data_IF_753932559158
#
_entry.id   IF_753932559158
#
_cell.length_a   1.000
_cell.length_b   1.000
_cell.length_c   1.000
_cell.angle_alpha   90.00
_cell.angle_beta   90.00
_cell.angle_gamma   90.00
#
_symmetry.space_group_name_H-M   'P 1'
#
loop_
_entity.id
_entity.type
_entity.pdbx_description
1 polymer ?
#
# COMPACT_ATOMS: atom_id res chain seq x y z
N UNK A 1 -12.52 16.00 -34.79
CA UNK A 1 -11.20 15.99 -33.81
C UNK A 1 -10.27 16.32 -33.98
N UNK A 2 -9.64 16.88 -33.57
CA UNK A 2 -8.14 18.21 -33.99
C UNK A 2 -6.98 17.15 -34.11
N UNK A 3 -6.55 17.38 -35.66
CA UNK A 3 -5.58 15.56 -35.86
C UNK A 3 -4.35 16.40 -35.19
N UNK A 4 -3.70 17.48 -34.29
CA UNK A 4 -2.89 18.12 -33.47
C UNK A 4 -3.49 17.28 -32.55
N UNK A 5 -4.44 17.04 -31.88
CA UNK A 5 -4.95 16.56 -30.48
C UNK A 5 -4.54 15.10 -30.45
N UNK A 6 -4.57 14.33 -31.33
CA UNK A 6 -4.70 13.34 -31.79
C UNK A 6 -3.10 12.70 -31.42
N UNK A 7 -2.25 13.71 -32.35
CA UNK A 7 -0.65 13.46 -32.10
C UNK A 7 -0.51 13.45 -30.66
N UNK A 8 -0.72 14.50 -29.97
CA UNK A 8 -0.31 14.54 -29.09
C UNK A 8 -0.72 13.37 -27.95
N UNK A 9 -1.39 12.26 -27.65
CA UNK A 9 -1.92 11.60 -27.16
C UNK A 9 -1.28 10.21 -27.70
N UNK A 10 -1.06 9.83 -28.73
CA UNK A 10 -0.42 9.28 -29.36
C UNK A 10 1.29 9.26 -28.82
N UNK A 11 1.83 10.40 -28.66
CA UNK A 11 2.70 10.98 -28.49
C UNK A 11 3.05 10.55 -27.04
N UNK A 12 2.60 10.91 -26.34
CA UNK A 12 1.91 11.16 -25.24
C UNK A 12 2.06 9.86 -24.13
N UNK A 13 1.47 9.17 -24.64
CA UNK A 13 0.83 7.72 -24.02
C UNK A 13 2.03 7.03 -23.82
N UNK A 14 2.70 6.49 -24.36
CA UNK A 14 3.87 5.72 -24.25
C UNK A 14 4.88 6.37 -23.17
N UNK A 15 5.12 7.65 -23.33
CA UNK A 15 5.89 8.54 -21.98
C UNK A 15 5.56 8.10 -20.89
N UNK A 16 4.09 8.25 -20.26
CA UNK A 16 3.13 8.21 -19.42
C UNK A 16 3.41 6.77 -19.09
N UNK A 17 3.41 5.35 -19.87
CA UNK A 17 3.40 4.34 -19.32
C UNK A 17 5.15 3.73 -18.95
N UNK A 18 5.70 4.59 -19.94
CA UNK A 18 7.08 3.85 -19.22
C UNK A 18 7.96 4.77 -18.13
N UNK A 19 7.16 5.89 -17.45
CA UNK A 19 7.41 6.17 -16.15
C UNK A 19 6.35 5.66 -15.15
N UNK A 20 5.09 5.38 -15.91
CA UNK A 20 4.74 3.78 -14.86
C UNK A 20 5.11 2.54 -13.93
N UNK A 21 5.94 2.30 -15.46
CA UNK A 21 6.49 1.15 -15.34
C UNK A 21 7.85 1.27 -14.57
N UNK A 22 8.80 2.39 -14.78
CA UNK A 22 9.82 2.66 -14.14
C UNK A 22 10.16 3.16 -12.77
N UNK A 23 8.71 4.15 -12.82
CA UNK A 23 9.17 5.02 -11.53
C UNK A 23 7.89 4.56 -10.12
N UNK A 24 6.46 4.63 -11.39
CA UNK A 24 5.01 4.30 -10.23
C UNK A 24 4.86 3.18 -9.78
N UNK A 25 5.39 1.41 -10.68
CA UNK A 25 5.25 0.52 -10.30
C UNK A 25 6.44 0.32 -9.23
N UNK A 26 7.63 0.20 -9.37
CA UNK A 26 8.70 0.45 -8.48
C UNK A 26 8.38 1.23 -7.06
N UNK A 27 8.08 2.10 -7.08
CA UNK A 27 7.78 3.33 -5.96
C UNK A 27 6.64 2.56 -4.76
N UNK A 28 5.70 1.90 -5.85
CA UNK A 28 4.36 1.13 -5.21
C UNK A 28 5.16 0.26 -4.52
N UNK A 29 5.72 -0.92 -5.13
CA UNK A 29 6.35 -2.25 -4.99
C UNK A 29 7.36 -2.20 -3.43
N UNK A 30 8.13 -1.38 -3.86
CA UNK A 30 9.12 -1.20 -2.53
C UNK A 30 8.24 -0.79 -1.18
N UNK A 31 7.70 0.28 -1.32
CA UNK A 31 6.75 1.08 -0.51
C UNK A 31 6.31 0.27 0.31
N UNK A 32 5.39 -0.68 -0.49
CA UNK A 32 3.87 -1.75 0.28
C UNK A 32 5.51 -2.87 0.78
N UNK A 33 6.02 -3.39 0.40
CA UNK A 33 7.03 -4.32 1.04
C UNK A 33 7.35 -3.80 2.27
N UNK A 34 8.11 -2.77 2.26
CA UNK A 34 8.39 -2.14 3.11
C UNK A 34 7.26 -1.69 5.05
N UNK A 35 6.64 -1.48 4.27
CA UNK A 35 4.92 -1.24 4.73
C UNK A 35 4.53 -2.22 4.97
N UNK A 36 4.42 -3.63 5.01
CA UNK A 36 4.57 -5.10 5.42
C UNK A 36 5.23 -5.54 6.43
N UNK A 37 6.66 -5.16 6.21
CA UNK A 37 7.52 -5.35 7.18
C UNK A 37 7.37 -4.29 8.54
N UNK A 38 7.16 -3.11 8.48
CA UNK A 38 6.49 -2.07 9.13
C UNK A 38 4.90 -2.72 10.28
N UNK A 39 4.10 -3.35 9.62
CA UNK A 39 3.24 -4.20 9.59
C UNK A 39 2.99 -4.94 10.21
N UNK A 40 4.04 -5.83 9.95
CA UNK A 40 3.84 -6.91 10.50
C UNK A 40 4.66 -6.76 12.07
N UNK A 41 5.52 -6.01 12.19
CA UNK A 41 6.29 -5.43 13.82
C UNK A 41 5.20 -4.84 14.04
N UNK A 42 4.96 -3.94 13.98
CA UNK A 42 3.95 -3.19 14.24
C UNK A 42 2.65 -4.17 15.34
N UNK A 43 1.92 -4.69 14.63
CA UNK A 43 0.66 -6.04 14.86
C UNK A 43 1.31 -6.78 16.09
N UNK A 44 2.28 -7.36 16.02
CA UNK A 44 3.37 -8.21 16.60
C UNK A 44 3.41 -7.68 18.00
N UNK A 45 3.83 -5.71 17.88
CA UNK A 45 4.48 -5.14 19.41
C UNK A 45 2.93 -4.89 19.94
N UNK A 46 1.94 -4.82 19.35
CA UNK A 46 0.06 -4.23 19.17
C UNK A 46 -0.54 -5.32 20.05
N UNK A 47 0.02 -6.79 20.07
CA UNK A 47 -0.49 -7.94 20.63
C UNK A 47 0.59 -8.67 21.64
N UNK A 48 1.74 -7.97 22.07
CA UNK A 48 2.62 -8.79 22.43
C UNK A 48 2.02 -7.76 24.27
N UNK A 49 2.57 -8.53 25.53
CA UNK A 49 2.16 -8.39 26.94
C UNK A 49 2.80 -6.92 27.21
N UNK A 50 3.85 -6.37 26.70
CA UNK A 50 4.88 -5.33 26.98
C UNK A 50 4.02 -3.97 26.92
N UNK A 51 2.95 -3.31 28.12
CA UNK A 51 2.69 -2.37 28.37
C UNK A 51 3.17 -1.29 27.34
N UNK A 52 4.57 -0.63 27.42
CA UNK A 52 5.18 0.49 26.87
C UNK A 52 5.02 0.03 25.35
N UNK A 53 5.77 -1.12 25.21
CA UNK A 53 5.44 -1.23 23.84
C UNK A 53 4.16 -1.22 23.17
N UNK A 54 3.63 -1.60 23.45
CA UNK A 54 2.17 -1.37 23.18
C UNK A 54 1.46 -0.19 22.91
N UNK A 55 2.02 1.31 24.05
CA UNK A 55 1.91 2.59 23.78
C UNK A 55 2.03 3.11 22.67
N UNK A 56 3.52 2.69 22.51
CA UNK A 56 4.25 3.30 21.22
C UNK A 56 3.70 2.82 20.11
N UNK A 57 3.19 1.78 20.20
CA UNK A 57 2.48 1.54 18.47
C UNK A 57 1.75 1.99 18.73
N UNK A 58 0.72 1.92 19.64
CA UNK A 58 -0.51 2.62 18.91
C UNK A 58 -0.71 4.47 19.03
N UNK A 59 0.51 4.60 19.73
CA UNK A 59 0.81 6.24 19.48
C UNK A 59 0.97 6.50 18.31
N UNK A 60 2.13 5.57 17.33
CA UNK A 60 2.36 5.39 15.78
C UNK A 60 1.09 5.21 15.05
N UNK A 61 0.01 4.59 15.27
CA UNK A 61 -1.04 4.22 14.50
C UNK A 61 -1.31 5.43 14.61
N UNK A 62 -1.69 6.10 15.93
CA UNK A 62 -2.67 7.24 16.27
C UNK A 62 -2.81 8.28 15.20
N UNK A 63 -0.79 8.76 15.23
CA UNK A 63 -0.39 9.75 14.39
C UNK A 63 -0.68 9.69 13.29
N UNK A 64 -0.15 8.52 12.60
CA UNK A 64 0.13 8.51 11.11
C UNK A 64 -1.38 8.21 10.26
N UNK A 65 -2.04 7.55 11.06
CA UNK A 65 -4.02 7.22 10.39
C UNK A 65 -4.43 9.34 10.64
N UNK A 66 -3.78 9.79 11.17
CA UNK A 66 -4.69 10.85 12.02
C UNK A 66 -4.02 12.21 11.26
N UNK A 67 -3.52 11.78 10.33
CA UNK A 67 -2.50 12.64 9.30
C UNK A 67 -2.66 12.63 8.10
N UNK A 68 -2.93 13.52 7.12
CA UNK A 68 -2.54 13.72 5.66
C UNK A 68 -1.23 13.06 5.13
N UNK A 69 -1.52 12.06 4.19
CA UNK A 69 0.17 11.46 3.44
C UNK A 69 0.82 12.81 2.77
N UNK A 70 0.29 13.42 2.62
CA UNK A 70 0.36 14.44 1.52
C UNK A 70 1.47 15.65 1.96
N UNK A 71 1.00 15.72 3.72
CA UNK A 71 1.98 16.60 5.05
C UNK A 71 2.48 16.24 5.19
N UNK A 72 2.71 14.78 5.56
CA UNK A 72 4.02 14.05 5.87
C UNK A 72 5.06 13.55 4.74
N UNK A 73 4.87 13.76 3.34
CA UNK A 73 5.46 14.04 2.45
C UNK A 73 6.61 15.23 2.49
N UNK A 74 5.26 16.25 2.72
CA UNK A 74 6.61 17.69 3.19
C UNK A 74 7.11 17.96 3.80
N UNK A 75 6.68 17.22 4.95
CA UNK A 75 7.35 17.53 6.30
C UNK A 75 8.55 16.61 5.97
N UNK A 76 9.12 15.66 5.43
CA UNK A 76 10.15 15.03 4.89
C UNK A 76 11.06 15.28 3.94
N UNK A 77 10.26 16.05 3.32
CA UNK A 77 11.77 16.06 1.99
C UNK A 77 11.47 18.10 1.98
N UNK A 78 10.60 18.65 2.61
CA UNK A 78 11.15 19.99 3.01
C UNK A 78 11.41 20.31 4.62
N UNK A 79 10.76 19.95 5.03
CA UNK A 79 10.72 20.33 6.91
C UNK A 79 12.14 19.22 7.15
N UNK A 80 12.80 18.12 6.68
CA UNK A 80 14.02 17.54 7.23
C UNK A 80 15.38 18.47 7.13
N UNK A 81 15.22 19.07 5.72
CA UNK A 81 16.88 20.17 5.36
C UNK A 81 16.54 20.95 6.03
N UNK A 82 15.54 21.71 7.01
CA UNK A 82 16.50 22.36 8.04
C UNK A 82 17.02 22.10 9.16
N UNK A 83 16.60 20.72 9.28
CA UNK A 83 17.29 20.15 10.18
C UNK A 83 18.91 19.62 10.33
N UNK A 84 19.24 19.74 8.81
CA UNK A 84 20.14 19.21 8.22
C UNK A 84 20.32 18.07 7.59
N UNK A 85 19.18 17.18 7.55
CA UNK A 85 19.21 16.11 6.51
C UNK A 85 18.17 15.78 5.34
N UNK A 86 19.20 15.80 4.44
CA UNK A 86 19.06 15.72 3.09
C UNK A 86 18.54 14.38 2.33
N UNK A 87 17.25 14.08 1.76
CA UNK A 87 16.75 12.90 1.43
C UNK A 87 16.45 13.52 0.04
N UNK A 88 17.01 12.43 -1.35
CA UNK A 88 16.43 12.56 -2.80
C UNK A 88 15.01 12.02 -2.68
N UNK A 89 14.03 12.69 -3.50
CA UNK A 89 12.64 12.42 -3.53
C UNK A 89 12.46 10.82 -3.47
N UNK A 90 12.82 10.35 -4.47
CA UNK A 90 12.54 9.34 -4.48
C UNK A 90 12.57 8.14 -3.58
N UNK A 91 13.99 8.59 -2.42
CA UNK A 91 13.69 7.22 -1.25
C UNK A 91 13.23 7.94 0.29
N UNK A 92 12.99 9.17 0.06
CA UNK A 92 12.03 10.27 0.51
C UNK A 92 10.20 9.88 0.30
N UNK A 93 9.81 9.57 -0.88
CA UNK A 93 8.60 9.20 -0.82
C UNK A 93 8.38 7.45 -0.68
N UNK A 94 9.53 7.21 -0.40
CA UNK A 94 9.59 5.06 -0.30
C UNK A 94 9.36 5.10 1.11
N UNK A 95 10.25 6.23 1.95
CA UNK A 95 10.08 5.88 3.68
C UNK A 95 8.86 6.69 3.81
N UNK A 96 8.04 7.99 3.17
CA UNK A 96 6.75 8.35 3.58
C UNK A 96 5.70 6.93 3.48
N UNK A 97 5.81 7.05 2.21
CA UNK A 97 4.83 5.58 2.20
C UNK A 97 4.71 4.01 2.74
N UNK A 98 6.03 3.86 2.77
CA UNK A 98 6.01 2.79 3.67
C UNK A 98 5.48 3.00 4.89
N UNK A 99 5.99 4.48 6.17
CA UNK A 99 5.44 4.39 6.90
C UNK A 99 4.58 4.92 7.42
N UNK A 100 3.26 5.24 6.03
CA UNK A 100 2.04 5.56 6.40
C UNK A 100 1.24 4.45 5.71
N UNK A 101 1.79 3.25 4.90
CA UNK A 101 0.91 2.13 4.50
C UNK A 101 1.16 0.94 6.01
N UNK A 102 2.02 1.42 6.44
CA UNK A 102 2.50 -0.25 7.41
C UNK A 102 1.82 0.10 8.65
N UNK A 103 1.37 1.78 9.34
CA UNK A 103 0.25 1.96 10.26
C UNK A 103 -1.06 1.52 9.69
N UNK A 104 -1.72 1.80 8.42
CA UNK A 104 -3.28 1.04 8.09
C UNK A 104 -3.22 -0.55 7.73
N UNK A 105 -1.88 -0.91 7.34
CA UNK A 105 -1.63 -2.98 7.13
C UNK A 105 -1.48 -2.81 8.36
N UNK A 106 -0.64 -2.51 9.44
CA UNK A 106 -0.95 -3.06 11.12
C UNK A 106 -2.31 -3.29 11.75
N UNK A 107 -2.75 -2.38 11.35
CA UNK A 107 -4.31 -2.32 11.92
C UNK A 107 -5.37 -3.13 11.30
N UNK A 108 -5.11 -3.89 10.07
CA UNK A 108 -5.57 -5.29 9.32
C UNK A 108 -5.53 -6.17 9.45
N UNK A 109 -3.75 -6.70 9.98
CA UNK A 109 -3.21 -7.59 10.25
C UNK A 109 -4.15 -7.92 11.69
N UNK A 110 -4.10 -6.83 12.78
CA UNK A 110 -4.18 -6.65 14.52
C UNK A 110 -6.13 -7.47 13.85
N UNK A 111 -6.68 -6.67 13.29
CA UNK A 111 -7.92 -7.44 13.05
C UNK A 111 -8.15 -8.03 12.42
N UNK A 112 -8.03 -8.81 11.68
CA UNK A 112 -8.12 -10.25 11.32
C UNK A 112 -7.43 -11.13 12.03
N UNK A 113 -6.40 -10.25 13.04
CA UNK A 113 -5.59 -12.33 14.19
C UNK A 113 -7.07 -11.91 15.14
N UNK A 114 -7.77 -10.70 15.53
CA UNK A 114 -8.90 -10.70 16.85
C UNK A 114 -9.98 -11.30 16.00
N UNK A 115 -10.23 -11.17 14.59
CA UNK A 115 -11.56 -12.29 13.60
C UNK A 115 -11.76 -13.24 13.89
N UNK A 116 -10.75 -13.78 14.27
CA UNK A 116 -10.43 -15.82 14.33
C UNK A 116 -11.21 -16.48 15.74
N UNK A 117 -11.62 -16.94 15.93
CA UNK A 117 -12.85 -17.16 16.73
C UNK A 117 -11.71 -17.53 18.10
N UNK A 118 -11.84 -17.07 19.50
CA UNK A 118 -11.07 -17.76 20.42
C UNK A 118 -10.85 -18.94 20.85
N UNK A 119 -12.00 -19.66 20.67
CA UNK A 119 -12.45 -21.35 20.76
C UNK A 119 -11.49 -22.35 19.58
N UNK A 120 -10.83 -21.43 18.51
CA UNK A 120 -9.91 -22.44 17.83
C UNK A 120 -8.06 -21.79 18.35
N UNK A 121 -8.19 -21.42 19.72
CA UNK A 121 -7.02 -21.36 20.13
C UNK A 121 -7.46 -22.45 20.78
N UNK A 122 -8.57 -22.48 21.55
CA UNK A 122 -8.39 -23.51 22.70
C UNK A 122 -9.11 -24.67 22.32
N UNK A 123 -9.06 -25.08 20.83
CA UNK A 123 -9.08 -26.45 20.40
C UNK A 123 -8.39 -26.72 20.24
N UNK A 124 -7.26 -26.26 19.92
CA UNK A 124 -5.86 -26.68 19.52
C UNK A 124 -5.24 -26.80 21.85
N UNK A 125 -5.49 -25.92 22.33
CA UNK A 125 -5.22 -26.74 23.60
C UNK A 125 -5.62 -27.92 23.97
N UNK A 126 -6.26 -28.50 23.90
CA UNK A 126 -7.05 -29.37 24.22
C UNK A 126 -6.46 -30.74 22.92
N UNK A 127 -5.52 -30.52 22.02
CA UNK A 127 -5.51 -31.47 21.36
C UNK A 127 -3.99 -31.76 21.39
N UNK A 128 -3.83 -30.80 22.71
CA UNK A 128 -2.11 -30.71 23.27
C UNK A 128 -1.38 -29.84 22.46
N UNK A 129 -1.68 -28.72 21.38
CA UNK A 129 -0.64 -28.15 20.61
C UNK A 129 -0.07 -26.67 21.47
N UNK A 130 1.02 -26.69 21.26
CA UNK A 130 1.50 -25.73 22.43
C UNK A 130 0.87 -24.17 21.59
N UNK A 131 1.41 -22.81 22.41
CA UNK A 131 0.39 -21.55 21.64
C UNK A 131 1.20 -21.52 20.35
N UNK A 132 2.64 -21.58 20.29
CA UNK A 132 3.33 -21.56 18.83
C UNK A 132 2.62 -22.40 17.39
N UNK A 133 2.22 -23.82 18.25
CA UNK A 133 1.75 -24.88 17.08
C UNK A 133 0.56 -24.25 16.64
N UNK A 134 -0.62 -24.02 17.79
CA UNK A 134 -1.48 -23.67 17.17
C UNK A 134 -1.77 -22.41 16.24
N UNK A 135 -1.26 -21.26 16.61
CA UNK A 135 -0.84 -19.88 16.29
C UNK A 135 -0.19 -20.19 14.96
N UNK A 136 0.49 -21.45 14.52
CA UNK A 136 1.17 -21.37 13.31
C UNK A 136 0.16 -22.28 12.24
N UNK A 137 -0.66 -22.73 12.70
CA UNK A 137 -1.29 -24.14 12.08
C UNK A 137 -2.53 -23.75 11.74
N UNK A 138 -3.43 -23.16 12.82
CA UNK A 138 -4.81 -22.99 12.92
C UNK A 138 -4.65 -21.23 12.68
N UNK A 139 -4.49 -20.49 14.07
CA UNK A 139 -4.84 -19.16 13.60
C UNK A 139 -4.55 -18.27 12.42
N UNK A 140 -3.39 -18.42 12.25
CA UNK A 140 -2.80 -17.24 11.19
C UNK A 140 -3.29 -17.73 9.60
N UNK A 141 -3.41 -18.88 9.26
CA UNK A 141 -3.76 -19.71 8.03
C UNK A 141 -4.93 -18.93 8.05
N UNK A 142 -5.90 -18.65 8.83
CA UNK A 142 -7.53 -18.37 8.72
C UNK A 142 -7.14 -16.51 8.82
N UNK A 143 -6.55 -16.49 9.94
CA UNK A 143 -6.29 -14.69 9.60
C UNK A 143 -5.73 -13.66 8.54
N UNK A 144 -4.30 -14.65 7.67
CA UNK A 144 -4.16 -14.31 6.56
C UNK A 144 -5.26 -14.30 4.99
N UNK A 145 -6.08 -15.41 5.29
CA UNK A 145 -7.24 -15.17 4.35
C UNK A 145 -8.16 -13.63 4.76
N UNK A 146 -8.55 -13.68 5.99
CA UNK A 146 -9.21 -13.02 5.98
C UNK A 146 -8.36 -10.86 5.65
N UNK A 147 -7.08 -11.28 6.06
CA UNK A 147 -6.25 -10.10 5.69
C UNK A 147 -5.90 -9.76 4.45
N UNK A 148 -5.71 -11.00 3.54
CA UNK A 148 -5.53 -10.84 2.36
C UNK A 148 -6.40 -9.56 1.38
N UNK A 149 -7.63 -9.95 1.56
CA UNK A 149 -8.47 -8.89 0.37
C UNK A 149 -7.92 -7.55 0.87
N UNK A 150 -8.39 -6.83 2.17
CA UNK A 150 -8.04 -5.40 2.61
C UNK A 150 -6.66 -5.07 2.43
N UNK A 151 -5.58 -6.05 2.80
CA UNK A 151 -4.40 -5.95 2.20
C UNK A 151 -4.03 -5.32 0.82
N UNK A 152 -4.55 -6.06 0.24
CA UNK A 152 -4.37 -6.14 -1.34
C UNK A 152 -5.11 -4.49 -1.90
N UNK A 153 -6.03 -4.07 -1.08
CA UNK A 153 -6.94 -3.05 -1.12
C UNK A 153 -5.88 -2.00 -1.18
N UNK A 154 -4.95 -2.12 -0.30
CA UNK A 154 -4.58 -0.57 0.39
C UNK A 154 -2.89 -0.82 -0.87
N UNK A 155 -2.43 -1.66 -0.99
CA UNK A 155 -1.75 -1.71 -2.30
C UNK A 155 -2.42 -1.16 -3.75
N UNK A 156 -3.50 -1.50 -3.88
CA UNK A 156 -4.09 -0.40 -5.28
C UNK A 156 -4.24 0.64 -4.65
N UNK A 157 -4.67 1.21 -3.68
CA UNK A 157 -4.69 1.95 -2.93
C UNK A 157 -3.53 3.00 -3.61
N UNK A 158 -2.31 2.52 -2.79
CA UNK A 158 -0.74 2.95 -2.58
C UNK A 158 -0.50 3.26 -4.10
N UNK A 159 -0.82 2.54 -4.70
CA UNK A 159 -0.57 2.83 -6.00
C UNK A 159 -0.70 3.92 -6.98
N UNK A 160 -1.93 4.56 -6.20
CA UNK A 160 -2.81 5.84 -6.71
C UNK A 160 -2.47 6.71 -6.04
N UNK A 161 -2.01 6.60 -4.96
CA UNK A 161 -1.59 7.76 -4.08
C UNK A 161 -0.29 8.25 -4.50
N UNK A 162 1.07 6.90 -5.12
CA UNK A 162 2.13 7.31 -5.33
C UNK A 162 1.87 8.64 -6.47
N UNK A 163 1.17 9.56 -6.84
CA UNK A 163 0.95 10.48 -7.52
C UNK A 163 1.01 11.52 -6.66
N UNK A 164 0.94 11.48 -5.32
CA UNK A 164 0.91 12.54 -4.75
C UNK A 164 3.10 13.02 -4.36
N UNK A 165 3.62 11.96 -4.73
CA UNK A 165 4.81 12.08 -4.70
C UNK A 165 5.20 12.81 -5.57
N UNK A 166 4.29 13.52 -6.75
CA UNK A 166 5.08 14.84 -8.21
C UNK A 166 4.93 15.86 -6.97
N UNK A 167 4.38 15.89 -6.28
CA UNK A 167 4.16 17.67 -5.17
C UNK A 167 5.39 17.60 -4.21
N UNK A 168 6.69 16.72 -4.26
CA UNK A 168 8.10 16.06 -3.92
C UNK A 168 9.06 16.02 -4.72
N UNK A 169 8.95 15.91 -6.34
CA UNK A 169 9.05 16.25 -7.35
C UNK A 169 9.61 15.20 -7.89
N UNK A 170 8.80 13.79 -7.64
CA UNK A 170 9.24 12.21 -8.18
C UNK A 170 8.48 12.40 -9.39
N UNK A 171 9.07 11.78 -11.04
CA UNK A 171 8.79 11.88 -11.93
C UNK A 171 8.09 10.60 -12.17
N UNK A 172 7.25 10.73 -11.39
CA UNK A 172 6.15 9.44 -11.86
C UNK A 172 4.85 9.63 -12.98
N UNK A 173 4.03 9.11 -12.87
CA UNK A 173 3.13 8.97 -14.31
C UNK A 173 2.50 10.47 -13.90
N UNK A 174 1.57 10.75 -13.20
CA UNK A 174 1.29 12.47 -13.10
C UNK A 174 1.99 13.56 -13.58
N UNK A 175 3.20 13.35 -12.74
CA UNK A 175 4.55 14.27 -12.62
C UNK A 175 4.66 14.67 -14.33
N UNK A 176 4.79 13.10 -14.98
CA UNK A 176 5.26 12.94 -16.53
C UNK A 176 4.21 13.80 -16.99
N UNK A 177 2.81 13.34 -17.00
CA UNK A 177 1.52 14.58 -17.47
C UNK A 177 1.62 15.36 -17.31
N UNK A 178 1.98 16.40 -15.92
CA UNK A 178 2.07 17.68 -15.60
C UNK A 178 2.78 18.42 -16.38
N UNK A 179 4.31 17.52 -16.57
CA UNK A 179 4.69 18.52 -17.57
C UNK A 179 4.75 18.61 -18.74
N UNK A 180 3.79 17.38 -19.59
CA UNK A 180 2.85 17.60 -21.03
C UNK A 180 2.08 18.41 -21.17
N UNK A 181 1.50 18.33 -19.93
CA UNK A 181 0.17 19.37 -19.95
C UNK A 181 1.10 20.64 -20.32
N UNK A 182 2.04 21.40 -18.93
CA UNK A 182 2.46 22.74 -19.14
C UNK A 182 3.19 23.18 -20.74
N UNK A 183 3.24 22.31 -21.59
CA UNK A 183 4.19 22.90 -22.82
C UNK A 183 2.70 22.70 -23.93
N UNK A 184 1.71 21.87 -23.56
CA UNK A 184 0.71 21.37 -24.61
C UNK A 184 -0.61 22.72 -24.78
N UNK A 185 -0.72 23.03 -23.18
CA UNK A 185 -1.97 23.46 -22.99
C UNK A 185 -3.18 22.74 -23.22
N UNK A 186 -3.08 21.35 -23.41
CA UNK A 186 -3.94 20.55 -23.46
C UNK A 186 -4.40 19.54 -22.33
N UNK A 187 -4.92 20.17 -21.17
CA UNK A 187 -5.34 19.76 -19.75
C UNK A 187 -6.05 18.80 -19.61
N UNK A 188 -7.50 18.97 -20.38
CA UNK A 188 -8.57 17.73 -19.94
C UNK A 188 -8.06 16.28 -20.62
N UNK A 189 -7.91 16.52 -21.79
CA UNK A 189 -7.42 15.23 -22.59
C UNK A 189 -6.34 14.46 -21.86
N UNK A 190 -5.30 14.94 -21.36
CA UNK A 190 -3.63 14.43 -20.98
C UNK A 190 -4.41 14.03 -19.31
N UNK A 191 -5.32 14.57 -18.60
CA UNK A 191 -5.18 14.02 -17.47
C UNK A 191 -6.26 12.65 -17.24
N UNK A 192 -7.14 12.58 -18.54
CA UNK A 192 -7.78 11.44 -18.85
C UNK A 192 -7.14 10.56 -19.59
N UNK A 193 -6.18 10.66 -19.75
CA UNK A 193 -4.75 9.85 -20.34
C UNK A 193 -4.69 9.00 -19.18
N UNK A 194 -4.05 10.13 -18.73
CA UNK A 194 -2.76 9.20 -17.10
C UNK A 194 -3.98 8.48 -16.17
N UNK A 195 -5.64 9.08 -16.43
CA UNK A 195 -6.34 8.22 -15.32
C UNK A 195 -6.70 7.12 -16.21
N UNK A 196 -6.52 6.90 -16.96
CA UNK A 196 -6.87 5.55 -17.82
C UNK A 196 -5.83 4.57 -18.01
N UNK A 197 -4.40 5.22 -18.31
CA UNK A 197 -3.17 4.63 -17.18
C UNK A 197 -3.29 4.01 -16.11
N UNK A 198 -3.68 4.61 -15.07
CA UNK A 198 -3.99 4.41 -13.66
C UNK A 198 -4.86 3.06 -13.50
N UNK A 199 -6.14 3.43 -14.43
CA UNK A 199 -7.25 2.19 -14.42
C UNK A 199 -6.90 0.94 -14.87
N UNK A 200 -6.08 1.00 -15.52
CA UNK A 200 -5.50 0.04 -16.26
C UNK A 200 -4.61 -0.92 -15.37
N UNK A 201 -3.93 -0.08 -14.73
CA UNK A 201 -2.47 -0.94 -13.70
C UNK A 201 -3.65 -1.14 -12.17
N UNK A 202 -4.49 -0.57 -12.10
CA UNK A 202 -5.56 -0.78 -10.73
C UNK A 202 -6.11 -2.26 -11.19
N UNK A 203 -6.92 -2.26 -12.60
CA UNK A 203 -7.57 -3.31 -12.96
C UNK A 203 -6.48 -4.62 -13.27
N UNK A 204 -5.64 -4.77 -13.50
CA UNK A 204 -4.42 -5.97 -13.63
C UNK A 204 -4.02 -6.35 -12.14
N UNK A 205 -4.33 -5.47 -11.03
CA UNK A 205 -3.49 -5.48 -9.97
C UNK A 205 -5.44 -5.93 -9.13
N UNK A 206 -6.10 -5.95 -9.35
CA UNK A 206 -7.41 -6.39 -9.25
C UNK A 206 -7.61 -7.61 -9.32
N UNK A 207 -7.51 -8.09 -10.70
CA UNK A 207 -7.26 -9.22 -11.25
C UNK A 207 -6.33 -10.55 -10.78
N UNK A 208 -4.93 -9.47 -10.13
CA UNK A 208 -4.06 -10.51 -9.50
C UNK A 208 -4.71 -10.92 -8.00
N UNK A 209 -4.90 -9.72 -7.38
CA UNK A 209 -6.37 -9.92 -6.22
C UNK A 209 -7.12 -11.22 -5.74
N UNK A 210 -7.95 -10.97 -7.29
CA UNK A 210 -8.87 -11.82 -7.49
C UNK A 210 -8.30 -13.17 -7.56
N UNK A 211 -7.19 -13.40 -8.15
CA UNK A 211 -6.42 -14.92 -8.30
C UNK A 211 -6.35 -15.39 -6.91
N UNK A 212 -5.09 -14.49 -6.32
CA UNK A 212 -4.67 -15.10 -5.07
C UNK A 212 -6.21 -15.18 -4.11
N UNK A 213 -7.12 -14.56 -3.92
CA UNK A 213 -8.38 -14.50 -3.17
C UNK A 213 -8.90 -16.46 -3.82
N UNK A 214 -8.44 -16.30 -4.88
CA UNK A 214 -9.47 -17.60 -5.04
C UNK A 214 -8.61 -18.80 -4.59
N UNK A 215 -7.34 -18.84 -4.79
CA UNK A 215 -5.96 -20.13 -4.53
C UNK A 215 -6.31 -19.88 -3.12
N UNK A 216 -6.20 -18.85 -2.26
CA UNK A 216 -6.00 -19.23 -0.45
C UNK A 216 -7.48 -19.46 -0.21
N UNK A 217 -8.77 -19.67 -1.11
CA UNK A 217 -10.40 -20.23 -0.27
C UNK A 217 -9.83 -21.47 -1.04
N UNK A 218 -9.56 -21.91 -2.04
CA UNK A 218 -9.56 -23.15 -2.93
C UNK A 218 -8.21 -24.25 -1.23
N UNK A 219 -7.79 -23.26 -0.78
CA UNK A 219 -6.50 -24.76 0.37
C UNK A 219 -7.40 -24.23 1.76
N UNK A 220 -8.66 -24.31 1.86
CA UNK A 220 -9.54 -23.78 2.79
C UNK A 220 -10.56 -25.11 2.79
N UNK A 221 -10.59 -25.95 3.85
CA UNK A 221 -11.90 -26.84 4.34
C UNK A 221 -12.87 -25.96 3.63
N UNK A 222 -13.76 -26.59 3.00
CA UNK A 222 -14.91 -26.43 2.64
C UNK A 222 -16.33 -26.26 3.98
N UNK A 223 -16.12 -25.04 4.34
CA UNK A 223 -17.32 -24.61 5.50
C UNK A 223 -18.74 -24.81 4.67
N UNK A 224 -19.26 -26.14 3.84
CA UNK A 224 -20.57 -25.94 3.72
C UNK A 224 -20.96 -27.52 4.05
N UNK A 225 -21.46 -27.69 5.27
CA UNK A 225 -22.29 -28.69 5.47
C UNK A 225 -23.04 -27.89 6.83
#
# INVERSE_FOLDING_TARGET
MNTRLVGILIDSFPKILINGLTVTLPLTIISFALALVIALITALVQTAKIPVLRQLARFYVWVIRGTPVLVKLFVVFYGLPSLGVLIDPFPAAVACFAINEGAYCAETIRAALESVPAGQMEAGYCVGMTYLQTMRRIVLPQALRTAFPPLFNSLISLLKDTSLAANITVTEMFMATQRIVARTYESLPLYLEVAFIYLMFSTILTQVQRWGEKKLNAKGFSQNS
#
